data_IF_776839474670
#
_entry.id   IF_776839474670
#
_cell.length_a   1.000
_cell.length_b   1.000
_cell.length_c   1.000
_cell.angle_alpha   90.00
_cell.angle_beta   90.00
_cell.angle_gamma   90.00
#
_symmetry.space_group_name_H-M   'P 1'
#
loop_
_entity.id
_entity.type
_entity.pdbx_description
1 polymer ?
#
# COMPACT_ATOMS: atom_id res chain seq x y z
N UNK A 1 -10.95 13.14 -0.41
CA UNK A 1 -10.28 13.39 0.61
C UNK A 1 -11.13 13.35 1.30
N UNK A 2 -10.84 12.64 2.78
CA UNK A 2 -11.35 12.99 3.97
C UNK A 2 -10.53 14.07 4.70
N UNK A 3 -11.53 14.65 5.41
CA UNK A 3 -10.60 15.63 6.44
C UNK A 3 -10.52 15.30 7.96
N UNK A 4 -9.20 14.93 8.21
CA UNK A 4 -8.87 14.79 9.54
C UNK A 4 -8.01 15.62 10.37
N UNK A 5 -8.71 15.70 11.61
CA UNK A 5 -7.89 16.91 12.83
C UNK A 5 -6.60 15.92 13.12
N UNK A 6 -5.36 16.50 13.36
CA UNK A 6 -4.15 15.68 13.59
C UNK A 6 -3.84 16.52 14.97
N UNK A 7 -3.39 16.24 16.31
CA UNK A 7 -2.85 16.94 17.12
C UNK A 7 -1.14 16.74 17.51
N UNK A 8 -0.72 17.96 17.27
CA UNK A 8 0.61 17.80 17.39
C UNK A 8 1.42 18.64 18.31
N UNK A 9 2.82 18.27 18.56
CA UNK A 9 3.16 18.90 19.66
C UNK A 9 3.76 20.35 19.55
N UNK A 10 3.54 21.56 20.01
CA UNK A 10 4.51 22.50 19.02
C UNK A 10 5.30 22.35 18.56
N UNK A 11 6.72 21.26 18.92
CA UNK A 11 8.23 21.45 18.54
C UNK A 11 7.96 20.70 17.40
N UNK A 12 6.99 19.52 17.16
CA UNK A 12 6.75 18.52 15.76
C UNK A 12 6.47 19.33 15.05
N UNK A 13 5.45 20.17 15.14
CA UNK A 13 4.46 21.00 14.04
C UNK A 13 5.45 22.42 13.70
N UNK A 14 6.49 22.86 14.71
CA UNK A 14 7.49 23.63 14.04
C UNK A 14 8.93 22.89 13.39
N UNK A 15 9.03 21.92 13.44
CA UNK A 15 10.05 20.73 12.89
C UNK A 15 9.23 20.28 11.86
N UNK A 16 8.15 20.23 11.53
CA UNK A 16 7.51 19.85 10.48
C UNK A 16 7.27 21.08 9.31
N UNK A 17 6.94 21.58 9.85
CA UNK A 17 6.81 23.15 8.76
C UNK A 17 8.06 23.71 8.38
N UNK A 18 9.03 23.66 9.16
CA UNK A 18 10.37 23.69 8.64
C UNK A 18 10.85 22.78 7.31
N UNK A 19 10.77 21.37 7.66
CA UNK A 19 10.60 20.49 6.22
C UNK A 19 10.31 20.76 5.41
N UNK A 20 8.81 20.64 5.62
CA UNK A 20 7.91 21.48 4.31
C UNK A 20 8.27 22.42 3.37
N UNK A 21 8.68 23.29 3.96
CA UNK A 21 9.65 24.61 3.43
C UNK A 21 10.60 24.44 2.61
N UNK A 22 11.61 23.55 3.69
CA UNK A 22 12.70 23.12 2.79
C UNK A 22 12.72 21.72 1.54
N UNK A 23 11.18 21.61 1.92
CA UNK A 23 11.10 20.85 0.02
C UNK A 23 10.15 21.37 -0.88
N UNK A 24 9.74 22.78 -0.58
CA UNK A 24 8.98 23.14 -0.73
C UNK A 24 7.61 23.02 -1.36
N UNK A 25 6.71 22.08 -0.40
CA UNK A 25 5.47 21.40 -0.62
C UNK A 25 5.10 21.95 0.74
N UNK A 26 3.59 22.00 1.34
CA UNK A 26 2.95 22.00 1.90
C UNK A 26 3.13 21.12 3.40
N UNK A 27 2.55 21.87 4.58
CA UNK A 27 2.40 20.76 5.54
C UNK A 27 2.14 19.39 5.22
N UNK A 28 0.83 19.35 4.58
CA UNK A 28 -0.27 18.29 4.45
C UNK A 28 0.18 17.82 3.54
N UNK A 29 0.93 17.88 2.30
CA UNK A 29 1.77 17.39 1.40
C UNK A 29 3.13 16.22 2.04
N UNK A 30 3.69 16.81 3.01
CA UNK A 30 4.92 16.45 3.77
C UNK A 30 4.09 15.31 4.71
N UNK A 31 2.66 15.59 5.69
CA UNK A 31 2.12 14.51 6.28
C UNK A 31 1.27 13.17 5.33
N UNK A 32 1.18 13.59 4.22
CA UNK A 32 1.03 12.40 3.41
C UNK A 32 2.17 11.99 2.80
N UNK A 33 2.94 12.20 2.63
CA UNK A 33 4.12 11.29 2.08
C UNK A 33 4.58 10.83 2.98
N UNK A 34 4.94 11.37 4.17
CA UNK A 34 5.84 10.65 5.71
C UNK A 34 4.67 9.15 6.01
N UNK A 35 3.23 9.94 5.76
CA UNK A 35 2.39 8.79 5.53
C UNK A 35 2.25 7.29 5.08
N UNK A 36 2.37 7.74 3.79
CA UNK A 36 2.26 6.57 2.80
C UNK A 36 3.50 6.06 2.80
N UNK A 37 4.56 6.09 3.38
CA UNK A 37 5.89 5.81 3.29
C UNK A 37 6.10 5.00 4.86
N UNK A 38 5.42 4.99 5.56
CA UNK A 38 5.02 4.00 7.04
C UNK A 38 4.13 3.12 6.83
N UNK A 39 3.04 3.41 6.10
CA UNK A 39 1.97 3.29 5.93
C UNK A 39 1.77 2.54 4.29
N UNK A 40 2.61 1.70 3.43
CA UNK A 40 1.87 1.58 2.12
C UNK A 40 1.38 0.92 1.71
N UNK A 41 0.17 2.07 1.15
CA UNK A 41 -1.68 1.55 0.73
C UNK A 41 -0.76 0.72 -0.11
N UNK A 42 -1.18 -0.68 -0.24
CA UNK A 42 -0.87 -1.61 -1.22
C UNK A 42 -2.21 -2.52 -1.10
N UNK A 43 -2.23 -1.90 -2.49
CA UNK A 43 -3.91 -2.25 -2.49
C UNK A 43 -3.55 -3.28 -3.94
N UNK A 44 -2.53 -4.03 -3.94
CA UNK A 44 -1.66 -4.62 -5.47
C UNK A 44 -0.61 -5.89 -4.70
N UNK A 45 -0.87 -6.15 -3.56
CA UNK A 45 -0.15 -7.62 -3.11
C UNK A 45 -1.65 -8.67 -3.17
N UNK A 46 -1.39 -9.68 -4.09
CA UNK A 46 -1.74 -10.25 -4.06
C UNK A 46 -0.62 -11.77 -3.38
N UNK A 47 -0.54 -11.56 -2.21
CA UNK A 47 0.24 -12.81 -1.22
C UNK A 47 1.17 -13.93 -1.74
N UNK A 48 -0.04 -14.28 -2.96
CA UNK A 48 0.43 -15.43 -3.79
C UNK A 48 1.80 -15.10 -4.46
N UNK A 49 2.35 -13.94 -5.03
CA UNK A 49 3.26 -13.66 -5.82
C UNK A 49 4.94 -13.46 -4.82
N UNK A 50 4.57 -13.17 -3.73
CA UNK A 50 5.60 -13.43 -2.35
C UNK A 50 5.75 -14.63 -1.88
N UNK A 51 5.16 -15.61 -1.84
CA UNK A 51 5.12 -17.10 -1.72
C UNK A 51 6.06 -17.57 -1.95
N UNK A 52 7.02 -17.05 -3.67
CA UNK A 52 7.82 -17.99 -4.44
C UNK A 52 7.07 -19.20 -5.03
N UNK A 53 5.45 -19.36 -5.10
CA UNK A 53 5.31 -20.26 -5.72
C UNK A 53 4.22 -19.79 -6.59
N UNK A 54 4.44 -18.64 -7.21
CA UNK A 54 3.85 -18.89 -8.77
C UNK A 54 4.40 -17.48 -9.34
N UNK A 55 5.40 -17.55 -10.15
CA UNK A 55 6.35 -16.73 -11.33
C UNK A 55 4.88 -16.10 -12.14
N UNK A 56 4.18 -16.17 -12.70
CA UNK A 56 2.99 -15.61 -13.66
C UNK A 56 1.39 -16.35 -13.26
N UNK A 57 0.63 -15.49 -12.22
CA UNK A 57 -0.68 -15.81 -11.83
C UNK A 57 -1.77 -15.41 -12.94
N UNK A 58 -2.31 -16.49 -13.28
CA UNK A 58 -3.62 -16.63 -14.08
C UNK A 58 -4.83 -15.87 -13.06
N UNK A 59 -5.05 -14.86 -13.32
CA UNK A 59 -6.25 -14.41 -11.83
C UNK A 59 -7.52 -14.66 -12.67
N UNK A 60 -7.72 -15.71 -13.44
CA UNK A 60 -9.12 -16.80 -13.45
C UNK A 60 -8.53 -18.38 -13.16
N UNK A 61 -7.49 -18.32 -12.68
CA UNK A 61 -7.09 -19.84 -12.30
C UNK A 61 -8.01 -20.54 -11.09
N UNK A 62 -8.88 -19.95 -10.27
CA UNK A 62 -9.68 -20.92 -9.53
C UNK A 62 -10.47 -20.81 -10.34
N UNK A 63 -11.04 -20.58 -11.75
CA UNK A 63 -11.85 -21.23 -12.38
C UNK A 63 -12.07 -22.25 -12.69
N UNK A 64 -11.10 -23.00 -12.91
CA UNK A 64 -10.34 -24.16 -13.92
C UNK A 64 -9.81 -25.19 -12.49
N UNK A 65 -9.66 -24.83 -11.52
CA UNK A 65 -9.12 -25.85 -10.49
C UNK A 65 -10.04 -27.44 -10.31
N UNK A 66 -11.57 -27.35 -10.92
CA UNK A 66 -11.92 -28.26 -10.80
C UNK A 66 -11.67 -29.13 -11.96
N UNK A 67 -11.14 -28.87 -13.02
CA UNK A 67 -10.83 -29.22 -14.25
C UNK A 67 -9.57 -30.11 -14.12
N UNK A 68 -8.51 -29.38 -12.91
CA UNK A 68 -7.32 -29.88 -12.91
C UNK A 68 -7.71 -30.96 -11.95
N UNK A 69 -8.11 -30.89 -10.83
CA UNK A 69 -8.34 -31.89 -9.67
C UNK A 69 -8.79 -32.62 -9.76
N UNK A 70 -10.43 -32.50 -10.34
CA UNK A 70 -11.18 -33.97 -11.10
C UNK A 70 -11.37 -34.36 -12.59
N UNK A 71 -10.94 -33.69 -13.60
CA UNK A 71 -10.70 -33.88 -14.49
C UNK A 71 -9.97 -34.90 -15.05
N UNK A 72 -9.08 -35.47 -14.67
CA UNK A 72 -8.52 -36.94 -14.65
C UNK A 72 -9.46 -38.04 -14.22
N UNK A 73 -9.64 -38.46 -14.45
CA UNK A 73 -10.43 -39.68 -14.71
C UNK A 73 -10.25 -40.38 -16.21
N UNK A 74 -9.08 -41.45 -15.87
CA UNK A 74 -8.53 -42.17 -16.33
C UNK A 74 -9.12 -43.54 -15.78
#
# INVERSE_FOLDING_TARGET
>A
MIRTQISLTKDEYVAAKREAARLGISLAELLRRSLRTALPVNDTKPWMRYAGMVETGDPASSRHIDDVVYGRKD
#
